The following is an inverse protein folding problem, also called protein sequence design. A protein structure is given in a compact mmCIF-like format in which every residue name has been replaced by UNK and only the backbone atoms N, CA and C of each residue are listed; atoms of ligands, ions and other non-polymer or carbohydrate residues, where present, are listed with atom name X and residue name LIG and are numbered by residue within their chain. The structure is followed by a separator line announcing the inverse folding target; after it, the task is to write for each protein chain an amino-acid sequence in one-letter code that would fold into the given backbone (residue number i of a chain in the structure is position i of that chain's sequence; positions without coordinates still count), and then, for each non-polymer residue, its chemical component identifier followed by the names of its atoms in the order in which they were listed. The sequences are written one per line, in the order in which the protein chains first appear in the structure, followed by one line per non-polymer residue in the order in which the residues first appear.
data_IF_373359195819
#
_entry.id   IF_373359195819
#
_cell.length_a   1.000
_cell.length_b   1.000
_cell.length_c   1.000
_cell.angle_alpha   90.00
_cell.angle_beta   90.00
_cell.angle_gamma   90.00
#
_symmetry.space_group_name_H-M   'P 1'
#
loop_
_entity.id
_entity.type
_entity.pdbx_description
1 polymer ?
#
# COMPACT_ATOMS: atom_id res chain seq x y z
N UNK A 1 -1.70 -8.52 29.44
CA UNK A 1 -2.85 -8.84 29.56
C UNK A 1 -4.32 -8.61 29.46
N UNK A 2 -4.78 -8.89 28.20
CA UNK A 2 -5.81 -8.36 27.21
C UNK A 2 -7.34 -8.82 27.95
N UNK A 3 -7.24 -10.04 28.89
CA UNK A 3 -8.78 -9.91 29.63
C UNK A 3 -9.24 -11.42 29.13
N UNK A 4 -9.00 -11.86 27.45
CA UNK A 4 -9.57 -12.48 26.61
C UNK A 4 -9.55 -14.31 26.85
N UNK A 5 -10.87 -15.06 26.91
CA UNK A 5 -11.14 -16.28 27.06
C UNK A 5 -10.50 -16.88 25.88
N UNK A 6 -10.09 -17.87 25.74
CA UNK A 6 -9.37 -18.99 24.41
C UNK A 6 -11.03 -19.35 23.94
N UNK A 7 -11.47 -19.12 22.49
CA UNK A 7 -12.31 -19.45 21.22
C UNK A 7 -11.92 -20.61 20.93
N UNK A 8 -12.77 -20.85 19.67
CA UNK A 8 -12.27 -21.68 18.70
C UNK A 8 -11.37 -21.61 18.06
N UNK A 9 -10.48 -22.85 17.60
CA UNK A 9 -9.00 -22.82 17.13
C UNK A 9 -9.55 -22.15 15.78
N UNK A 10 -8.17 -21.67 15.26
CA UNK A 10 -7.81 -21.12 14.25
C UNK A 10 -7.41 -22.37 13.33
N UNK A 11 -7.76 -22.77 12.59
CA UNK A 11 -7.23 -23.79 11.34
C UNK A 11 -6.83 -23.33 10.09
N UNK A 12 -5.47 -22.40 10.36
CA UNK A 12 -4.77 -22.14 8.84
C UNK A 12 -4.26 -23.93 8.25
N UNK A 13 -5.06 -23.50 7.23
CA UNK A 13 -4.37 -24.54 6.23
C UNK A 13 -3.05 -23.89 5.64
N UNK A 14 -2.10 -24.79 6.30
CA UNK A 14 -0.51 -24.80 6.35
C UNK A 14 -0.06 -25.01 4.80
N UNK A 15 -0.04 -24.15 3.98
CA UNK A 15 0.44 -24.09 2.47
C UNK A 15 2.27 -24.39 3.24
N UNK A 16 2.68 -25.74 2.86
CA UNK A 16 3.76 -25.42 2.72
C UNK A 16 5.07 -24.19 2.89
N UNK A 17 5.82 -24.29 4.37
CA UNK A 17 6.97 -23.44 4.21
C UNK A 17 7.56 -22.59 2.96
N UNK A 18 8.00 -21.49 3.30
CA UNK A 18 8.19 -21.08 1.77
C UNK A 18 10.21 -21.35 1.89
N UNK A 19 9.99 -22.04 0.39
CA UNK A 19 10.87 -23.20 0.25
C UNK A 19 11.45 -22.03 -1.09
N UNK A 20 12.87 -21.91 -1.27
CA UNK A 20 13.82 -21.24 -2.48
C UNK A 20 13.33 -21.45 -3.62
N UNK A 21 12.91 -22.61 -3.74
CA UNK A 21 12.19 -22.58 -5.31
C UNK A 21 10.74 -22.28 -5.33
N UNK A 22 10.25 -22.26 -4.42
CA UNK A 22 8.57 -21.35 -4.54
C UNK A 22 8.85 -20.18 -4.83
N UNK A 23 10.10 -19.25 -4.17
CA UNK A 23 9.99 -17.96 -4.68
C UNK A 23 10.51 -17.80 -5.79
N UNK A 24 11.92 -18.68 -6.33
CA UNK A 24 11.84 -18.79 -7.78
C UNK A 24 10.80 -18.86 -8.75
N UNK A 25 9.71 -19.75 -8.32
CA UNK A 25 8.51 -19.79 -9.12
C UNK A 25 7.51 -18.38 -9.14
N UNK A 26 7.40 -17.80 -8.26
CA UNK A 26 6.88 -16.76 -8.59
C UNK A 26 7.46 -15.57 -9.06
N UNK A 27 8.93 -15.79 -9.37
CA UNK A 27 9.28 -14.71 -10.37
C UNK A 27 9.53 -14.96 -11.66
N UNK A 28 9.25 -16.09 -11.84
CA UNK A 28 9.07 -16.92 -13.42
C UNK A 28 8.07 -16.39 -13.97
N UNK A 29 8.19 -15.61 -15.14
CA UNK A 29 7.06 -15.33 -15.96
C UNK A 29 5.71 -16.91 -16.36
N UNK A 30 4.51 -16.65 -15.91
CA UNK A 30 4.51 -17.93 -16.43
C UNK A 30 3.79 -17.53 -17.98
N UNK A 31 2.41 -18.54 -18.23
CA UNK A 31 1.77 -17.62 -19.46
C UNK A 31 0.84 -16.67 -19.00
N UNK A 32 0.41 -15.80 -20.00
CA UNK A 32 -0.07 -14.02 -19.77
C UNK A 32 -1.45 -14.69 -19.25
N UNK A 33 -2.39 -15.09 -19.35
CA UNK A 33 -3.47 -15.88 -18.75
C UNK A 33 -3.47 -16.34 -17.31
N UNK A 34 -2.39 -16.93 -17.23
CA UNK A 34 -2.01 -17.51 -15.63
C UNK A 34 -1.71 -16.02 -14.88
N UNK A 35 -1.05 -15.58 -15.79
CA UNK A 35 -0.25 -14.12 -14.81
C UNK A 35 -1.28 -13.04 -14.61
N UNK A 36 -2.57 -13.16 -15.31
CA UNK A 36 -3.53 -12.59 -15.20
C UNK A 36 -4.49 -12.89 -14.53
N UNK A 37 -4.57 -14.03 -13.81
CA UNK A 37 -5.72 -14.63 -12.93
C UNK A 37 -6.23 -15.57 -13.22
N UNK A 38 -5.67 -15.94 -14.35
CA UNK A 38 -6.47 -17.20 -15.24
C UNK A 38 -6.51 -18.82 -14.36
N UNK A 39 -5.66 -18.29 -13.36
CA UNK A 39 -5.99 -19.80 -12.10
C UNK A 39 -6.56 -19.21 -11.09
N UNK A 40 -7.00 -18.27 -10.71
CA UNK A 40 -7.45 -17.42 -9.37
C UNK A 40 -6.61 -16.86 -8.68
N UNK A 41 -5.49 -15.89 -9.01
CA UNK A 41 -4.76 -15.26 -8.29
C UNK A 41 -4.04 -14.56 -9.21
N UNK A 42 -3.89 -13.19 -9.43
CA UNK A 42 -3.00 -12.55 -10.35
C UNK A 42 -1.59 -12.46 -9.43
N UNK A 43 -0.43 -12.41 -10.00
CA UNK A 43 0.97 -12.27 -9.71
C UNK A 43 1.30 -11.08 -10.35
N UNK A 44 1.14 -9.81 -9.40
CA UNK A 44 1.86 -8.49 -10.12
C UNK A 44 3.34 -8.76 -10.36
N UNK A 45 4.13 -9.49 -9.52
CA UNK A 45 5.45 -9.52 -9.27
C UNK A 45 5.76 -10.53 -10.51
N UNK A 46 5.18 -11.17 -11.36
CA UNK A 46 5.31 -12.41 -12.81
C UNK A 46 5.45 -11.21 -13.68
N UNK A 47 3.81 -10.39 -13.91
CA UNK A 47 3.46 -9.69 -14.63
C UNK A 47 4.74 -8.48 -15.23
N UNK A 48 5.31 -8.20 -13.73
CA UNK A 48 6.39 -6.78 -14.05
C UNK A 48 7.34 -7.38 -14.00
N UNK A 49 8.31 -8.65 -13.88
CA UNK A 49 9.32 -9.38 -14.56
C UNK A 49 9.00 -9.53 -16.36
N UNK A 50 7.91 -9.78 -16.34
CA UNK A 50 7.29 -10.48 -17.76
C UNK A 50 7.19 -9.14 -18.53
N UNK A 51 6.73 -8.06 -18.22
CA UNK A 51 6.53 -6.77 -18.90
C UNK A 51 7.75 -6.02 -19.31
N UNK A 52 8.74 -6.04 -18.20
CA UNK A 52 10.06 -5.77 -18.43
C UNK A 52 11.07 -5.81 -19.24
N UNK A 53 10.96 -8.30 -19.34
CA UNK A 53 11.56 -8.88 -20.43
C UNK A 53 10.87 -8.34 -22.05
N UNK A 54 9.47 -7.93 -22.06
CA UNK A 54 9.25 -7.73 -22.95
C UNK A 54 9.13 -6.01 -23.76
N UNK A 55 9.63 -5.46 -22.26
CA UNK A 55 10.60 -4.11 -22.87
C UNK A 55 11.49 -3.91 -23.36
N UNK A 56 13.01 -4.85 -22.94
CA UNK A 56 13.96 -5.34 -23.14
C UNK A 56 13.73 -5.35 -24.48
N UNK A 57 13.26 -6.54 -24.81
CA UNK A 57 13.25 -7.41 -25.93
C UNK A 57 12.78 -6.29 -27.19
N UNK A 58 11.92 -5.47 -26.87
CA UNK A 58 10.98 -4.47 -27.81
C UNK A 58 12.00 -3.09 -28.19
N UNK A 59 13.35 -2.96 -27.04
CA UNK A 59 14.06 -1.86 -27.63
C UNK A 59 15.06 -2.16 -28.39
N UNK A 60 15.26 -4.00 -28.60
CA UNK A 60 16.23 -4.38 -29.40
C UNK A 60 15.40 -4.70 -30.85
N UNK A 61 14.19 -3.79 -31.04
CA UNK A 61 13.29 -4.41 -32.70
C UNK A 61 13.71 -3.08 -33.31
N UNK A 62 13.26 -3.49 -34.70
CA UNK A 62 13.62 -2.19 -36.06
C UNK A 62 12.66 -1.25 -35.56
N UNK A 63 12.60 0.13 -35.58
CA UNK A 63 11.80 1.43 -35.43
C UNK A 63 10.49 1.14 -35.87
N UNK A 64 9.97 0.61 -36.99
CA UNK A 64 8.61 0.55 -37.63
C UNK A 64 8.03 -0.18 -36.30
N UNK A 65 8.52 -1.79 -35.92
CA UNK A 65 7.87 -2.86 -35.29
C UNK A 65 7.49 -1.90 -33.50
N UNK A 66 8.67 -1.43 -32.84
CA UNK A 66 8.88 -0.95 -31.87
C UNK A 66 8.08 -0.08 -31.57
N UNK A 67 7.92 1.40 -32.37
CA UNK A 67 7.09 2.10 -32.54
C UNK A 67 5.69 1.90 -32.38
N UNK A 68 4.94 0.92 -33.37
CA UNK A 68 3.74 0.28 -32.58
C UNK A 68 3.45 -0.58 -31.67
N UNK A 69 4.48 -1.11 -30.56
CA UNK A 69 3.95 -1.64 -29.67
C UNK A 69 4.33 -0.50 -28.70
N UNK A 70 5.40 0.19 -28.61
CA UNK A 70 4.82 1.41 -27.40
C UNK A 70 3.89 2.23 -27.51
N UNK A 71 3.33 2.48 -29.20
CA UNK A 71 2.18 3.17 -29.04
C UNK A 71 0.81 2.77 -28.47
N UNK A 72 1.10 1.30 -28.98
CA UNK A 72 -0.55 0.63 -28.38
C UNK A 72 -0.49 0.06 -27.07
N UNK A 73 1.27 0.06 -26.49
CA UNK A 73 0.85 0.10 -25.19
C UNK A 73 0.51 1.42 -24.30
N UNK A 74 0.38 2.80 -24.96
CA UNK A 74 0.03 4.08 -24.25
C UNK A 74 -1.59 4.07 -24.49
N UNK A 75 -1.78 3.27 -25.87
CA UNK A 75 -3.39 3.71 -25.66
C UNK A 75 -4.01 2.72 -25.00
N UNK A 76 -3.47 1.44 -24.54
CA UNK A 76 -4.46 0.63 -23.20
C UNK A 76 -3.60 1.36 -22.30
N UNK A 77 -2.28 1.71 -21.64
CA UNK A 77 -2.96 2.78 -20.20
C UNK A 77 -4.09 3.82 -20.29
N UNK A 78 -3.92 4.52 -21.44
CA UNK A 78 -4.93 5.69 -21.40
C UNK A 78 -6.58 5.30 -21.24
N UNK A 79 -6.50 3.74 -21.95
CA UNK A 79 -7.61 2.91 -21.88
C UNK A 79 -8.15 2.76 -20.25
N UNK A 80 -7.37 2.06 -19.98
CA UNK A 80 -7.02 1.85 -18.39
C UNK A 80 -7.50 3.33 -17.00
N UNK A 81 -7.15 4.01 -17.76
CA UNK A 81 -7.13 5.67 -16.89
C UNK A 81 -9.03 5.59 -17.09
N UNK A 82 -9.09 5.87 -18.37
CA UNK A 82 -11.10 5.48 -18.84
C UNK A 82 -11.44 5.17 -17.73
N UNK A 83 -11.23 3.48 -17.86
CA UNK A 83 -11.91 2.66 -16.99
C UNK A 83 -11.86 3.33 -15.65
N UNK A 84 -10.97 3.50 -15.01
CA UNK A 84 -11.26 3.94 -13.75
C UNK A 84 -11.84 5.87 -13.39
N UNK A 85 -11.92 6.16 -14.08
CA UNK A 85 -12.77 7.48 -14.16
C UNK A 85 -14.50 6.60 -14.53
N UNK A 86 -14.86 6.14 -14.89
CA UNK A 86 -15.87 4.99 -14.80
C UNK A 86 -16.74 4.61 -13.20
N UNK A 87 -15.50 3.59 -12.98
CA UNK A 87 -15.70 2.87 -11.72
C UNK A 87 -15.62 4.24 -10.69
N UNK A 88 -14.83 4.93 -10.62
CA UNK A 88 -14.88 6.13 -9.58
C UNK A 88 -15.75 6.73 -8.94
N UNK A 89 -17.17 6.86 -10.13
CA UNK A 89 -18.34 7.32 -9.57
C UNK A 89 -19.23 6.15 -8.92
N UNK A 90 -18.96 5.04 -8.40
CA UNK A 90 -19.10 4.25 -7.91
C UNK A 90 -18.78 3.82 -6.54
N UNK A 91 -17.49 4.52 -6.45
CA UNK A 91 -16.45 4.48 -5.39
C UNK A 91 -17.16 5.64 -3.91
N UNK A 92 -18.18 6.37 -3.94
CA UNK A 92 -18.85 6.74 -2.59
C UNK A 92 -19.93 5.62 -2.29
N UNK A 93 -20.44 4.63 -3.22
CA UNK A 93 -21.85 3.58 -2.45
C UNK A 93 -20.74 2.47 -1.73
N UNK A 94 -19.67 2.23 -2.35
CA UNK A 94 -18.94 1.08 -2.15
C UNK A 94 -18.21 1.94 -0.31
N UNK A 95 -17.66 2.57 -0.19
CA UNK A 95 -17.13 3.55 0.96
C UNK A 95 -18.49 3.47 1.97
N UNK A 96 -19.86 3.79 1.57
CA UNK A 96 -20.73 3.40 3.01
C UNK A 96 -20.95 1.72 3.26
N UNK A 97 -21.04 0.79 1.66
CA UNK A 97 -20.98 -0.54 2.19
C UNK A 97 -19.85 -1.30 3.42
N UNK A 98 -18.72 -0.51 2.89
CA UNK A 98 -17.96 -0.79 4.07
C UNK A 98 -18.07 -0.51 4.98
N UNK A 99 -18.60 0.91 5.47
CA UNK A 99 -18.71 1.43 6.50
C UNK A 99 -20.20 0.85 7.27
N UNK A 100 -20.72 0.45 6.39
CA UNK A 100 -22.17 -0.64 7.24
C UNK A 100 -22.00 -2.00 7.61
N UNK A 101 -21.28 -3.02 6.91
CA UNK A 101 -21.10 -4.02 7.28
C UNK A 101 -20.43 -4.05 7.98
N UNK A 102 -18.91 -3.25 8.50
CA UNK A 102 -17.66 -3.07 9.74
C UNK A 102 -19.26 -2.90 11.20
N UNK A 103 -20.06 -2.03 11.31
CA UNK A 103 -21.19 -1.75 11.93
C UNK A 103 -21.77 -3.13 12.50
N UNK A 104 -22.17 -3.68 11.26
CA UNK A 104 -23.21 -4.57 11.42
C UNK A 104 -23.21 -5.66 11.96
N UNK A 105 -21.44 -6.30 11.73
CA UNK A 105 -20.77 -7.90 11.70
C UNK A 105 -19.99 -8.10 13.17
N UNK A 106 -19.89 -6.86 13.59
CA UNK A 106 -18.76 -7.09 14.75
C UNK A 106 -19.96 -6.62 15.82
N UNK A 107 -21.02 -5.93 16.15
CA UNK A 107 -22.01 -6.11 17.45
C UNK A 107 -20.82 -4.97 18.43
N UNK A 108 -21.67 -4.73 19.81
CA UNK A 108 -21.14 -3.74 20.24
C UNK A 108 -20.29 -4.03 21.97
N UNK A 109 -19.77 -5.88 22.00
CA UNK A 109 -19.57 -6.26 22.98
C UNK A 109 -18.31 -6.56 23.15
N UNK A 110 -17.63 -6.96 21.41
CA UNK A 110 -16.35 -6.98 21.81
C UNK A 110 -15.27 -5.50 21.82
N UNK A 111 -15.83 -4.50 22.03
CA UNK A 111 -15.58 -3.39 21.82
C UNK A 111 -14.17 -2.96 22.48
N UNK A 112 -13.50 -3.74 23.31
CA UNK A 112 -12.82 -2.76 24.39
C UNK A 112 -11.25 -3.44 23.68
N UNK A 113 -10.84 -4.71 24.21
CA UNK A 113 -9.91 -5.07 23.84
C UNK A 113 -9.39 -5.34 22.08
N UNK A 114 -10.70 -5.22 21.14
CA UNK A 114 -10.24 -5.22 19.97
C UNK A 114 -10.32 -3.79 19.27
N UNK A 115 -11.22 -2.85 20.06
CA UNK A 115 -10.97 -1.67 19.68
C UNK A 115 -9.79 -0.75 19.79
N UNK A 116 -8.79 -1.53 21.57
CA UNK A 116 -7.72 -0.59 21.86
C UNK A 116 -6.52 -1.29 20.29
N UNK A 117 -6.80 -2.56 19.89
CA UNK A 117 -5.60 -3.07 18.92
C UNK A 117 -6.55 -2.21 18.28
N UNK A 118 -7.51 -1.73 17.04
CA UNK A 118 -7.76 -0.59 15.97
C UNK A 118 -6.90 0.35 16.35
N UNK A 119 -7.28 1.03 17.39
CA UNK A 119 -6.96 2.12 18.14
C UNK A 119 -5.00 2.31 18.32
N UNK A 120 -4.37 1.61 18.72
CA UNK A 120 -3.15 1.23 18.94
C UNK A 120 -2.11 1.15 16.98
N UNK A 121 -3.12 0.30 16.28
CA UNK A 121 -2.69 0.16 14.92
C UNK A 121 -2.90 1.52 14.30
N UNK A 122 -4.18 2.37 14.52
CA UNK A 122 -4.10 3.34 13.98
C UNK A 122 -3.49 4.36 13.94
N UNK A 123 -3.01 5.09 15.79
CA UNK A 123 -1.76 5.89 16.06
C UNK A 123 -0.77 5.44 15.60
N UNK A 124 -0.54 4.31 15.44
CA UNK A 124 1.04 3.44 15.12
C UNK A 124 1.36 4.09 13.88
N UNK A 125 0.04 3.68 12.62
CA UNK A 125 0.25 4.19 11.48
C UNK A 125 0.20 5.59 11.13
N UNK A 126 -0.43 6.34 11.79
CA UNK A 126 -0.34 7.83 12.03
C UNK A 126 0.37 8.50 12.21
N UNK A 127 1.41 7.76 13.38
CA UNK A 127 2.86 8.24 13.75
C UNK A 127 3.48 7.94 12.75
N UNK A 128 3.86 6.67 11.97
CA UNK A 128 4.62 6.61 10.78
C UNK A 128 4.77 7.72 9.83
N UNK A 129 3.12 7.46 9.54
CA UNK A 129 3.08 8.94 8.45
C UNK A 129 3.47 10.00 8.66
N UNK A 130 3.55 10.53 9.94
CA UNK A 130 3.90 11.81 10.14
C UNK A 130 5.14 12.28 10.62
N UNK A 131 5.87 11.41 10.97
CA UNK A 131 7.23 11.19 11.26
C UNK A 131 7.50 10.43 10.41
N UNK A 132 7.85 8.84 9.63
CA UNK A 132 8.66 9.01 8.86
C UNK A 132 7.96 9.33 7.27
N UNK A 133 7.06 9.35 6.76
CA UNK A 133 7.38 9.82 5.68
C UNK A 133 7.01 11.00 5.36
N UNK A 134 6.72 12.18 6.76
CA UNK A 134 7.26 13.73 7.10
C UNK A 134 8.62 13.68 6.86
N UNK A 135 9.19 12.94 7.39
CA UNK A 135 10.93 13.27 7.83
C UNK A 135 11.31 12.79 6.41
N UNK A 136 10.79 11.66 5.54
CA UNK A 136 11.55 11.95 4.21
C UNK A 136 10.66 12.94 3.20
N UNK A 137 9.67 13.29 3.22
CA UNK A 137 9.10 14.00 2.61
C UNK A 137 10.00 15.70 2.91
N UNK A 138 10.72 15.88 4.10
CA UNK A 138 11.59 16.99 4.09
C UNK A 138 12.94 17.01 3.80
N UNK A 139 13.14 15.47 3.81
CA UNK A 139 14.76 15.34 3.29
C UNK A 139 15.19 15.69 1.83
N UNK A 140 13.96 15.14 1.21
CA UNK A 140 13.68 15.65 -0.57
C UNK A 140 13.10 16.63 -0.93
N UNK A 141 12.70 17.35 -0.11
CA UNK A 141 12.33 18.79 -0.25
C UNK A 141 10.96 18.53 -0.99
N UNK A 142 10.03 17.54 -0.66
CA UNK A 142 8.42 17.05 -1.09
C UNK A 142 7.52 18.25 -0.55
N UNK A 143 7.14 18.90 -1.12
CA UNK A 143 5.53 20.01 -0.48
C UNK A 143 4.65 18.84 0.21
N UNK A 144 4.44 18.28 1.14
CA UNK A 144 3.77 17.24 1.72
C UNK A 144 2.28 17.47 1.26
N UNK A 145 1.44 18.61 1.63
CA UNK A 145 0.55 19.73 1.13
C UNK A 145 0.01 18.90 -0.49
N UNK A 146 1.02 19.50 -1.15
CA UNK A 146 1.22 19.03 -2.55
C UNK A 146 1.08 17.86 -3.06
N UNK A 147 1.50 16.97 -2.36
CA UNK A 147 1.61 15.93 -2.75
C UNK A 147 0.67 15.15 -1.91
N UNK A 148 -0.48 14.90 -1.10
CA UNK A 148 -1.46 14.73 -0.39
C UNK A 148 -2.80 14.89 -1.54
N UNK A 149 -2.46 16.24 -2.02
CA UNK A 149 -3.33 17.03 -2.71
C UNK A 149 -3.66 16.16 -4.11
N UNK A 150 -2.38 15.90 -4.83
CA UNK A 150 -2.06 15.26 -5.98
C UNK A 150 -2.28 13.96 -6.10
N UNK A 151 -2.24 13.42 -4.52
CA UNK A 151 -2.28 11.73 -4.10
C UNK A 151 -3.59 11.66 -4.15
N UNK A 152 -4.64 12.56 -3.96
CA UNK A 152 -5.75 12.71 -2.96
C UNK A 152 -6.89 11.52 -3.53
N UNK A 153 -7.04 10.89 -5.09
CA UNK A 153 -7.77 9.90 -6.04
C UNK A 153 -7.46 8.61 -5.39
N UNK A 154 -6.18 8.52 -5.49
CA UNK A 154 -5.71 6.99 -5.27
C UNK A 154 -5.90 6.58 -3.90
N UNK A 155 -5.00 7.84 -2.54
CA UNK A 155 -5.47 7.28 -1.22
C UNK A 155 -6.79 7.12 -1.16
N UNK A 156 -7.83 7.84 -1.27
CA UNK A 156 -8.82 7.70 -0.68
C UNK A 156 -10.16 6.09 -1.33
N UNK A 157 -9.13 5.92 -2.53
CA UNK A 157 -9.84 4.56 -3.05
C UNK A 157 -9.16 3.52 -2.24
N UNK A 158 -8.10 3.77 -1.96
CA UNK A 158 -7.33 2.47 -0.92
C UNK A 158 -7.59 2.43 0.55
N UNK A 159 -8.04 3.49 1.08
CA UNK A 159 -8.22 3.65 2.12
C UNK A 159 -9.85 2.91 1.94
N UNK A 160 -11.07 3.28 1.27
CA UNK A 160 -12.44 2.75 1.43
C UNK A 160 -12.61 1.59 0.78
N UNK A 161 -11.64 0.94 -0.13
CA UNK A 161 -11.81 -0.15 -1.17
C UNK A 161 -11.00 -1.43 -0.24
N UNK A 162 -9.87 -0.62 0.73
CA UNK A 162 -8.93 -1.55 1.29
C UNK A 162 -8.33 -2.55 0.51
N UNK A 163 -8.09 -1.82 -0.91
CA UNK A 163 -7.36 -2.46 -2.06
C UNK A 163 -6.32 -1.96 -2.89
N UNK A 164 -4.94 -2.34 -3.09
CA UNK A 164 -4.01 -1.96 -3.27
C UNK A 164 -4.17 -1.34 -4.52
N UNK A 165 -4.77 -2.68 -5.98
CA UNK A 165 -4.91 -2.69 -6.96
C UNK A 165 -6.14 -2.24 -7.68
N UNK A 166 -7.24 -1.77 -6.49
CA UNK A 166 -8.33 -0.90 -7.05
C UNK A 166 -7.93 0.46 -7.24
N UNK A 167 -6.84 0.96 -6.49
CA UNK A 167 -6.22 2.50 -6.63
C UNK A 167 -5.02 2.14 -7.74
N UNK A 168 -4.67 1.50 -8.73
CA UNK A 168 -3.53 1.19 -9.18
C UNK A 168 -3.71 1.96 -10.32
N UNK A 169 -4.47 2.57 -11.33
CA UNK A 169 -4.46 3.26 -12.24
C UNK A 169 -4.52 4.56 -12.04
N UNK A 170 -5.21 4.82 -10.96
CA UNK A 170 -5.49 6.19 -10.06
C UNK A 170 -4.10 6.56 -10.07
N UNK A 171 -3.04 5.74 -9.50
CA UNK A 171 -1.91 6.26 -8.60
C UNK A 171 -0.76 6.46 -9.77
N UNK A 172 -0.67 5.11 -11.18
CA UNK A 172 -0.04 6.00 -12.10
C UNK A 172 -0.67 7.17 -13.32
N UNK A 173 -1.94 7.60 -12.90
CA UNK A 173 -2.37 8.81 -13.78
C UNK A 173 -2.06 9.84 -12.59
N UNK A 174 -2.42 10.01 -11.03
CA UNK A 174 -1.76 11.24 -10.14
C UNK A 174 -0.61 11.12 -10.38
N UNK A 175 0.69 10.15 -10.83
CA UNK A 175 1.90 10.28 -10.44
C UNK A 175 2.46 11.11 -11.65
N UNK A 176 1.87 10.70 -12.78
CA UNK A 176 2.33 11.19 -13.91
C UNK A 176 1.69 12.86 -13.86
N UNK A 177 0.18 13.01 -13.82
CA UNK A 177 -0.12 14.38 -13.38
C UNK A 177 0.92 15.33 -12.82
N UNK A 178 1.56 14.39 -11.15
CA UNK A 178 2.25 15.30 -10.68
C UNK A 178 4.19 15.46 -10.60
N UNK A 179 4.38 14.95 -12.37
CA UNK A 179 5.63 15.46 -12.91
C UNK A 179 6.50 13.64 -12.56
N UNK A 180 5.98 12.55 -12.56
CA UNK A 180 6.65 11.60 -11.78
C UNK A 180 6.81 10.78 -13.72
N UNK A 181 7.36 10.65 -14.18
CA UNK A 181 7.67 9.85 -15.52
C UNK A 181 7.46 8.59 -15.76
N UNK A 182 6.41 8.10 -16.45
CA UNK A 182 6.00 7.06 -16.64
C UNK A 182 6.91 5.87 -16.38
N UNK A 183 8.05 5.42 -17.15
CA UNK A 183 9.27 4.90 -17.29
C UNK A 183 9.94 4.45 -15.38
N UNK A 184 9.68 5.37 -14.50
CA UNK A 184 10.04 5.62 -13.43
C UNK A 184 8.66 4.73 -12.69
N UNK A 185 7.33 5.05 -12.38
CA UNK A 185 6.22 5.42 -11.98
C UNK A 185 5.89 3.53 -12.45
N UNK A 186 6.20 3.12 -13.51
CA UNK A 186 5.64 1.87 -14.95
C UNK A 186 6.67 0.95 -13.63
N UNK A 187 8.10 1.45 -12.91
CA UNK A 187 8.83 0.31 -12.92
C UNK A 187 8.57 0.13 -10.91
N UNK A 188 8.80 1.55 -10.84
CA UNK A 188 8.85 1.34 -9.15
C UNK A 188 7.40 1.20 -7.88
N UNK A 189 5.92 1.39 -8.69
CA UNK A 189 4.87 1.23 -8.09
C UNK A 189 4.43 -0.41 -8.22
N UNK A 190 4.53 -1.17 -9.40
CA UNK A 190 4.58 -2.60 -9.50
C UNK A 190 5.54 -3.58 -8.60
N UNK A 191 6.71 -2.90 -8.37
CA UNK A 191 7.39 -3.14 -7.63
C UNK A 191 7.68 -3.52 -6.17
N UNK A 192 6.82 -1.91 -5.77
CA UNK A 192 6.83 -1.54 -4.45
C UNK A 192 5.53 -2.28 -3.82
N UNK A 193 4.66 -2.53 -4.69
CA UNK A 193 3.33 -3.61 -4.20
C UNK A 193 3.80 -4.40 -3.52
N UNK A 194 4.45 -5.40 -4.12
CA UNK A 194 4.97 -6.75 -3.56
C UNK A 194 6.26 -6.52 -2.50
N UNK A 195 6.98 -5.28 -2.51
CA UNK A 195 8.35 -5.36 -1.35
C UNK A 195 7.94 -4.41 -0.54
N UNK A 196 7.25 -3.45 -0.59
CA UNK A 196 6.99 -1.96 -0.06
C UNK A 196 5.85 -1.97 0.77
N UNK A 197 5.08 -2.90 1.71
CA UNK A 197 4.01 -2.61 2.18
C UNK A 197 3.97 -2.63 4.04
N UNK A 198 4.39 -1.35 3.68
CA UNK A 198 5.19 -0.40 5.21
C UNK A 198 3.74 -0.87 6.18
N UNK A 199 2.77 -0.05 5.77
CA UNK A 199 1.31 -0.49 6.63
C UNK A 199 0.88 -1.97 6.71
N UNK A 200 1.65 -2.95 5.95
CA UNK A 200 1.08 -4.05 6.17
C UNK A 200 2.07 -5.11 7.21
N UNK A 201 3.65 -4.54 7.25
CA UNK A 201 4.58 -4.82 7.90
C UNK A 201 4.10 -4.27 9.36
N UNK A 202 3.60 -3.30 9.55
CA UNK A 202 3.24 -2.52 10.77
C UNK A 202 2.14 -3.45 11.54
N UNK A 203 1.11 -3.97 11.16
CA UNK A 203 0.02 -4.08 11.35
C UNK A 203 0.19 -5.84 11.51
N UNK A 204 1.40 -6.72 10.68
CA UNK A 204 1.64 -7.67 11.19
C UNK A 204 2.03 -7.50 12.54
N UNK A 205 3.49 -7.36 12.65
CA UNK A 205 3.95 -6.70 14.05
C UNK A 205 3.16 -6.33 15.23
N UNK A 206 2.41 -5.51 15.34
CA UNK A 206 1.50 -5.44 16.40
C UNK A 206 0.20 -6.01 16.22
N UNK A 207 -0.34 -7.26 15.49
CA UNK A 207 -1.03 -8.19 14.97
C UNK A 207 -0.60 -9.76 16.42
N UNK A 208 0.64 -9.66 15.84
CA UNK A 208 1.64 -10.67 16.89
C UNK A 208 1.79 -9.92 17.92
N UNK A 209 2.31 -9.38 18.33
CA UNK A 209 2.61 -8.71 19.69
C UNK A 209 1.26 -8.71 20.38
N UNK A 210 -0.33 -8.72 19.58
CA UNK A 210 -1.59 -8.75 20.44
C UNK A 210 -1.87 -10.51 20.44
N UNK A 211 -1.26 -10.96 19.77
CA UNK A 211 -1.89 -12.53 19.91
C UNK A 211 -0.85 -12.92 21.18
N UNK A 212 0.34 -12.42 20.94
CA UNK A 212 1.25 -13.07 22.48
C UNK A 212 0.37 -12.58 23.83
N UNK A 213 0.15 -11.32 23.96
CA UNK A 213 -0.96 -10.58 25.32
C UNK A 213 -1.80 -11.51 25.24
N UNK A 214 -2.51 -11.57 24.51
CA UNK A 214 -4.07 -12.36 24.81
C UNK A 214 -3.67 -13.83 24.90
N UNK A 215 -2.86 -14.46 24.46
CA UNK A 215 -2.50 -15.52 24.81
C UNK A 215 -1.71 -15.69 26.71
N UNK A 216 -1.46 -14.35 27.16
CA UNK A 216 -0.82 -14.38 28.35
C UNK A 216 0.99 -14.73 28.33
N UNK A 217 1.20 -14.91 27.05
CA UNK A 217 2.57 -15.48 26.88
C UNK A 217 3.42 -13.75 26.52
N UNK A 218 4.27 -13.38 27.78
CA UNK A 218 5.24 -12.28 27.61
C UNK A 218 6.19 -13.12 26.79
N UNK A 219 6.40 -11.73 25.81
CA UNK A 219 8.01 -12.16 24.55
C UNK A 219 8.52 -11.03 25.13
N UNK A 220 10.14 -11.53 25.00
CA UNK A 220 10.88 -10.45 25.26
C UNK A 220 11.50 -9.23 24.29
N UNK A 221 11.91 -8.19 24.86
CA UNK A 221 12.12 -7.33 24.10
C UNK A 221 13.08 -7.73 22.64
N UNK A 222 14.14 -8.48 23.07
CA UNK A 222 15.06 -9.66 22.06
C UNK A 222 14.18 -10.85 21.02
N UNK A 223 13.21 -11.35 21.33
CA UNK A 223 12.13 -12.00 20.90
C UNK A 223 11.14 -11.48 19.88
N UNK A 224 10.70 -9.99 20.49
CA UNK A 224 10.04 -9.30 19.56
C UNK A 224 10.48 -8.37 18.39
N UNK A 225 11.79 -8.20 18.30
CA UNK A 225 12.45 -7.95 17.29
C UNK A 225 12.69 -8.94 16.56
N UNK A 226 13.18 -10.16 16.77
CA UNK A 226 13.68 -11.06 15.57
C UNK A 226 12.23 -11.24 14.96
N UNK A 227 10.99 -11.56 15.82
CA UNK A 227 9.82 -11.61 15.47
C UNK A 227 9.14 -10.77 14.31
N UNK A 228 9.82 -9.32 14.35
CA UNK A 228 9.43 -8.21 13.89
C UNK A 228 10.20 -8.48 12.11
N UNK A 229 11.47 -9.06 12.52
CA UNK A 229 12.50 -8.87 11.31
C UNK A 229 12.34 -10.06 10.56
N UNK A 230 11.64 -11.83 11.22
CA UNK A 230 10.59 -12.69 10.48
C UNK A 230 9.64 -12.06 9.68
N UNK A 231 8.85 -11.36 10.57
CA UNK A 231 7.77 -10.96 9.75
C UNK A 231 7.79 -10.01 8.62
N UNK A 232 8.85 -9.21 8.68
CA UNK A 232 9.40 -8.70 7.50
C UNK A 232 9.89 -9.52 6.18
N UNK A 233 10.43 -10.59 6.92
CA UNK A 233 10.81 -11.65 5.62
C UNK A 233 9.30 -12.40 4.91
N UNK A 234 8.91 -12.70 5.64
CA UNK A 234 7.49 -13.68 5.24
C UNK A 234 6.54 -13.16 4.99
N UNK A 235 6.55 -11.72 4.91
CA UNK A 235 5.52 -10.90 4.31
C UNK A 235 5.57 -10.62 2.86
N UNK A 236 6.87 -10.97 2.62
CA UNK A 236 7.47 -10.95 1.12
C UNK A 236 7.43 -12.03 0.30
N UNK A 237 7.36 -13.14 0.94
CA UNK A 237 7.11 -14.55 0.57
C UNK A 237 6.11 -14.93 0.29
N UNK A 238 5.13 -14.65 0.42
CA UNK A 238 3.42 -14.51 0.41
C UNK A 238 2.20 -13.40 -0.79
N UNK A 239 3.41 -13.12 -1.78
CA UNK A 239 2.88 -12.98 -3.27
C UNK A 239 1.42 -13.13 -3.19
N UNK A 240 0.23 -12.69 -3.67
CA UNK A 240 -0.74 -13.39 -4.53
C UNK A 240 -1.78 -13.99 -3.73
N UNK A 241 -2.20 -14.35 -2.45
CA UNK A 241 -3.20 -14.99 -1.90
C UNK A 241 -4.01 -13.53 -1.35
N UNK A 242 -5.38 -13.74 -1.23
CA UNK A 242 -6.08 -12.94 -0.39
C UNK A 242 -6.12 -13.63 0.49
N UNK A 243 -5.97 -12.30 1.52
CA UNK A 243 -6.39 -13.07 3.27
C UNK A 243 -4.48 -13.17 3.53
N UNK A 244 -3.42 -13.13 2.77
CA UNK A 244 -2.14 -13.71 3.17
C UNK A 244 -1.72 -13.46 4.19
N UNK A 245 -2.40 -12.17 4.89
CA UNK A 245 -1.42 -11.56 5.78
C UNK A 245 -2.15 -12.57 7.45
N UNK A 246 -3.56 -13.15 7.36
CA UNK A 246 -3.78 -13.41 8.53
C UNK A 246 -2.98 -15.27 8.75
N UNK A 247 -2.39 -15.64 7.44
CA UNK A 247 -1.84 -16.97 7.22
C UNK A 247 -0.75 -16.88 7.78
N UNK A 248 0.06 -15.24 6.82
CA UNK A 248 1.54 -14.96 7.92
C UNK A 248 1.80 -14.88 9.12
N UNK A 249 0.74 -14.24 9.76
CA UNK A 249 0.71 -14.20 11.44
C UNK A 249 0.14 -15.27 11.52
N UNK A 250 -0.42 -16.29 11.77
CA UNK A 250 -0.73 -17.49 12.50
C UNK A 250 0.83 -18.55 12.08
N UNK A 251 1.30 -18.44 11.06
CA UNK A 251 2.16 -19.51 10.75
C UNK A 251 3.55 -18.93 11.47
N UNK A 252 3.69 -17.42 11.59
CA UNK A 252 4.63 -16.74 12.48
C UNK A 252 4.35 -16.82 14.02
N UNK A 253 3.34 -17.40 14.35
CA UNK A 253 2.75 -17.08 15.84
C UNK A 253 3.04 -18.23 16.52
N UNK A 254 3.34 -19.40 15.45
CA UNK A 254 3.81 -21.20 15.34
C UNK A 254 5.02 -21.52 16.01
N UNK A 255 6.00 -20.37 15.37
CA UNK A 255 7.06 -20.40 15.29
C UNK A 255 7.86 -19.92 16.54
N UNK A 256 7.25 -19.29 17.27
CA UNK A 256 7.74 -18.59 18.55
C UNK A 256 6.66 -19.29 19.55
N UNK A 257 5.83 -20.51 19.60
CA UNK A 257 5.00 -21.01 20.67
C UNK A 257 4.03 -20.40 21.04
N UNK A 258 3.43 -18.89 20.52
CA UNK A 258 2.05 -18.59 20.79
C UNK A 258 0.82 -18.97 19.67
N UNK A 259 -0.30 -19.52 20.81
CA UNK A 259 -1.11 -20.45 20.30
C UNK A 259 -1.84 -18.95 18.80
N UNK A 260 -2.64 -19.78 17.81
CA UNK A 260 -3.29 -19.19 16.94
C UNK A 260 -4.73 -18.81 16.77
N UNK A 261 -5.15 -19.32 18.14
CA UNK A 261 -6.29 -18.88 17.90
C UNK A 261 -6.99 -17.43 18.23
N UNK A 262 -5.91 -16.14 19.19
CA UNK A 262 -6.34 -14.92 18.89
C UNK A 262 -6.42 -14.35 17.73
N UNK A 263 -5.72 -15.15 16.61
CA UNK A 263 -6.23 -15.13 15.05
C UNK A 263 -7.79 -14.71 14.62
N UNK A 264 -8.21 -15.58 14.82
CA UNK A 264 -9.85 -15.98 15.14
C UNK A 264 -10.26 -13.92 15.28
N UNK A 265 -10.06 -13.80 16.66
CA UNK A 265 -10.52 -12.14 17.16
C UNK A 265 -9.79 -11.59 16.25
N UNK A 266 -9.16 -11.31 15.16
CA UNK A 266 -8.44 -10.52 14.79
C UNK A 266 -9.36 -9.98 13.56
N UNK A 267 -9.68 -11.12 12.85
CA UNK A 267 -10.56 -11.20 11.74
C UNK A 267 -11.81 -10.36 12.07
N UNK A 268 -12.30 -10.30 12.66
CA UNK A 268 -13.49 -9.70 13.39
C UNK A 268 -13.57 -8.39 12.83
N UNK A 269 -12.20 -7.39 13.37
CA UNK A 269 -11.95 -5.71 13.28
C UNK A 269 -10.79 -5.93 12.08
N UNK A 270 -10.18 -6.57 11.22
CA UNK A 270 -9.16 -6.28 9.97
C UNK A 270 -9.28 -5.90 9.10
N UNK A 271 -10.89 -5.91 9.07
CA UNK A 271 -11.30 -4.86 7.97
C UNK A 271 -11.00 -3.29 7.69
N UNK A 272 -11.02 -2.94 9.23
CA UNK A 272 -11.11 -1.72 9.72
C UNK A 272 -9.33 -1.02 10.30
N UNK A 273 -8.43 -2.02 10.03
CA UNK A 273 -7.05 -2.15 10.11
C UNK A 273 -6.35 -2.14 8.52
N UNK A 274 -7.27 -2.95 7.82
CA UNK A 274 -6.30 -2.81 6.35
C UNK A 274 -6.96 -1.62 6.02
N UNK A 275 -8.20 -0.58 5.59
CA UNK A 275 -8.17 0.43 5.55
C UNK A 275 -7.16 1.51 5.53
N UNK A 276 -6.74 1.39 6.30
CA UNK A 276 -5.51 2.32 7.23
C UNK A 276 -4.26 1.93 6.48
N UNK A 277 -3.74 0.43 6.40
CA UNK A 277 -2.73 -0.54 6.18
C UNK A 277 -2.51 -0.12 4.42
N UNK A 278 -3.78 -0.23 3.73
CA UNK A 278 -3.35 -0.53 2.96
C UNK A 278 -3.10 0.95 2.39
N UNK A 279 -3.63 2.07 2.72
CA UNK A 279 -3.78 3.57 2.41
C UNK A 279 -2.17 3.94 2.32
N UNK A 280 -1.25 3.18 3.97
CA UNK A 280 0.00 3.61 3.39
C UNK A 280 0.93 3.12 2.97
N UNK A 281 0.44 1.69 2.61
CA UNK A 281 1.26 1.24 1.71
C UNK A 281 1.11 2.00 -0.09
N UNK A 282 -0.31 1.92 -0.50
CA UNK A 282 -0.44 3.00 -1.63
C UNK A 282 0.74 4.42 -1.57
N UNK A 283 0.38 4.85 -0.04
CA UNK A 283 0.82 6.76 0.05
C UNK A 283 2.05 6.28 -0.15
N UNK A 284 3.05 5.29 0.58
CA UNK A 284 4.69 4.98 0.70
C UNK A 284 4.92 4.53 -0.80
N UNK A 285 4.64 3.67 -1.53
CA UNK A 285 4.76 3.78 -3.02
C UNK A 285 4.92 4.97 -4.31
N UNK A 286 3.72 5.87 -3.83
CA UNK A 286 3.53 6.97 -4.45
C UNK A 286 4.81 8.05 -3.92
N UNK A 287 5.43 8.16 -2.69
CA UNK A 287 6.25 9.02 -2.26
C UNK A 287 7.38 8.28 -2.28
N UNK A 288 7.73 7.39 -2.01
CA UNK A 288 9.04 6.35 -3.37
C UNK A 288 9.06 6.49 -4.72
N UNK A 289 7.90 6.26 -5.36
CA UNK A 289 7.97 7.03 -6.79
C UNK A 289 8.24 8.39 -7.26
N UNK A 290 8.03 9.01 -6.16
CA UNK A 290 8.28 10.37 -6.64
C UNK A 290 10.24 10.43 -6.11
N UNK A 291 10.29 10.08 -5.22
CA UNK A 291 11.57 10.28 -4.76
C UNK A 291 12.81 9.51 -6.18
N UNK A 292 12.83 8.62 -6.01
CA UNK A 292 13.34 7.60 -7.10
C UNK A 292 13.49 8.82 -8.81
N UNK A 293 12.43 9.19 -8.93
CA UNK A 293 12.21 9.77 -10.22
C UNK A 293 12.82 11.70 -9.91
N UNK A 294 12.87 12.28 -8.72
CA UNK A 294 13.87 13.07 -8.53
C UNK A 294 14.92 13.13 -8.27
N UNK A 295 15.67 11.66 -7.65
CA UNK A 295 17.16 11.02 -7.95
C UNK A 295 17.54 10.76 -9.35
N UNK A 296 16.85 10.35 -10.29
CA UNK A 296 16.91 10.10 -11.65
C UNK A 296 16.92 11.21 -12.80
N UNK A 297 16.87 12.23 -11.79
CA UNK A 297 15.89 13.42 -12.86
C UNK A 297 15.44 13.19 -14.09
N UNK A 298 14.20 12.57 -13.36
CA UNK A 298 12.88 12.10 -13.84
C UNK A 298 11.63 13.15 -13.35
N UNK A 299 12.29 13.87 -12.73
CA UNK A 299 10.53 14.70 -11.83
C UNK A 299 10.34 15.86 -12.51
N UNK A 300 9.20 16.54 -12.94
CA UNK A 300 8.94 17.76 -13.66
C UNK A 300 10.00 17.96 -14.65
N UNK A 301 9.88 16.94 -15.98
CA UNK A 301 11.17 17.14 -16.99
C UNK A 301 10.77 18.53 -17.35
N UNK A 302 11.13 18.86 -18.36
CA UNK A 302 10.95 20.12 -19.16
C UNK A 302 9.89 19.85 -20.34
N UNK A 303 9.26 18.33 -20.98
CA UNK A 303 8.49 18.24 -21.19
C UNK A 303 7.04 18.37 -20.38
N UNK A 304 7.20 18.01 -19.10
CA UNK A 304 5.88 17.91 -18.16
C UNK A 304 5.53 19.52 -18.14
N UNK A 305 6.57 20.45 -17.77
CA UNK A 305 6.63 22.09 -17.38
C UNK A 305 6.36 22.67 -18.58
N UNK A 306 6.58 21.84 -19.98
CA UNK A 306 5.66 22.70 -21.46
C UNK A 306 4.27 22.44 -21.17
N UNK A 307 4.08 20.98 -20.72
CA UNK A 307 2.72 20.79 -20.92
C UNK A 307 1.39 21.13 -19.97
N UNK A 308 2.22 21.76 -18.11
CA UNK A 308 1.48 21.91 -17.33
C UNK A 308 1.88 22.91 -16.50
N UNK A 309 2.70 24.17 -17.61
CA UNK A 309 3.19 25.41 -16.67
C UNK A 309 2.24 26.43 -16.67
N UNK A 310 0.96 26.44 -17.01
CA UNK A 310 -0.08 27.30 -16.42
C UNK A 310 -1.08 26.83 -15.20
N UNK A 311 -0.49 25.37 -14.58
CA UNK A 311 -1.31 24.96 -13.63
C UNK A 311 -0.55 25.34 -12.25
N UNK A 312 0.99 25.34 -12.83
CA UNK A 312 2.10 25.35 -11.59
C UNK A 312 1.84 27.01 -10.93
N UNK A 313 1.15 27.97 -11.54
CA UNK A 313 0.89 29.24 -10.89
C UNK A 313 -0.43 29.16 -10.34
N UNK A 314 -1.08 28.61 -10.16
CA UNK A 314 -2.59 28.28 -9.67
C UNK A 314 -1.64 27.63 -8.18
N UNK A 315 -0.92 26.48 -8.36
CA UNK A 315 -0.62 25.62 -7.18
C UNK A 315 0.61 26.60 -6.32
N UNK A 316 1.32 27.43 -6.96
CA UNK A 316 2.76 28.61 -6.32
C UNK A 316 1.63 29.68 -5.67
N UNK A 317 0.40 29.94 -6.09
CA UNK A 317 -0.54 30.83 -5.46
C UNK A 317 -1.24 30.23 -4.17
N UNK A 318 -1.71 28.47 -3.97
CA UNK A 318 -2.11 28.49 -2.95
C UNK A 318 -1.16 28.12 -1.97
N UNK A 319 0.24 27.74 -2.37
CA UNK A 319 1.37 27.67 -0.93
C UNK A 319 1.56 28.64 -0.86
N UNK A 320 1.53 29.95 -1.54
CA UNK A 320 1.53 31.34 -0.93
C UNK A 320 0.24 31.70 -0.20
N UNK A 321 -0.51 31.29 -0.48
CA UNK A 321 -1.71 31.49 0.28
C UNK A 321 -2.09 30.87 2.12
N UNK A 322 -1.27 29.39 1.78
CA UNK A 322 -1.67 28.78 2.81
C UNK A 322 0.07 28.88 3.70
N UNK A 323 1.09 29.44 3.44
CA UNK A 323 2.16 30.15 3.90
C UNK A 323 1.74 31.08 4.74
N UNK A 324 1.04 31.95 4.06
CA UNK A 324 0.74 33.27 4.44
C UNK A 324 -0.47 33.35 6.11
N UNK A 325 -1.59 32.42 5.87
CA UNK A 325 -2.39 31.73 6.70
C UNK A 325 -2.21 31.07 7.68
N UNK A 326 -0.69 30.57 7.72
CA UNK A 326 0.38 29.70 9.01
C UNK A 326 0.81 30.41 9.62
N UNK A 327 1.39 31.55 9.04
CA UNK A 327 1.93 32.58 9.40
C UNK A 327 1.49 33.62 10.77
N UNK A 328 0.57 34.13 9.52
CA UNK A 328 -0.86 35.08 10.26
C UNK A 328 -1.40 33.92 12.01
N UNK A 329 -1.42 33.20 11.98
CA UNK A 329 -2.51 32.45 13.08
C UNK A 329 -0.79 31.85 13.93
N UNK A 330 0.72 32.49 13.72
CA UNK A 330 1.55 32.30 14.62
C UNK A 330 1.75 33.42 14.94
N UNK A 331 1.24 34.73 14.31
CA UNK A 331 1.44 35.77 15.20
C UNK A 331 0.00 36.24 15.80
N UNK A 332 -0.98 36.09 15.36
CA UNK A 332 -1.79 35.78 16.39
C UNK A 332 -1.72 34.80 17.74
N UNK A 333 -1.60 33.89 17.47
CA UNK A 333 -0.94 33.08 18.89
C UNK A 333 -0.12 33.61 19.54
N UNK A 334 1.13 34.06 19.05
CA UNK A 334 1.98 35.18 20.17
C UNK A 334 1.88 36.12 20.68
N UNK A 335 0.37 36.66 20.15
CA UNK A 335 -0.49 37.91 20.64
C UNK A 335 -0.81 37.40 21.79
N UNK A 336 -1.88 36.84 22.09
CA UNK A 336 -2.08 35.95 23.16
C UNK A 336 -1.63 35.46 24.33
#
# INVERSE_FOLDING_TARGET
NVGLTQGEEYESESESSLTFEKWISHLTPKTWGEMMGGSGSSELLQVLVAAILTGVATSQLKEEPKRLIIDFSRAVLEMMFKFVDIVIWTAPIGVCFAIADAIGSNGLSALGSLGALVATVYVTILLFIVVVFGSVCMMFKINIVEFLVAMREPLIIAFTTATSEAALPKVFDALEKYGVSTHVSGFVVPFGYSFNLDGSTLYLSLASVFCAQASGIDKSIGEQIVMVLMLMISSKGVAGVRSATLIVIASTLDQFDIPSWPVALILGVDWIMDMLRTLTNVMGNCLASVIMAKMENEFRTEEWKSLHGHEDDKMSVMDEKMSHVSAVSAIEEARR
#
